data_IF_312796292829
#
_entry.id   IF_312796292829
#
_cell.length_a   1.000
_cell.length_b   1.000
_cell.length_c   1.000
_cell.angle_alpha   90.00
_cell.angle_beta   90.00
_cell.angle_gamma   90.00
#
_symmetry.space_group_name_H-M   'P 1'
#
loop_
_entity.id
_entity.type
_entity.pdbx_description
1 polymer ?
#
# COMPACT_ATOMS: atom_id res chain seq x y z
N UNK A 1 23.15 -10.72 -4.98
CA UNK A 1 23.45 -11.62 -3.43
C UNK A 1 25.04 -12.06 -3.33
N UNK A 2 25.68 -12.26 -2.59
CA UNK A 2 27.04 -12.16 -2.86
C UNK A 2 27.22 -13.73 -3.40
N UNK A 3 25.83 -14.43 -3.24
CA UNK A 3 26.21 -16.20 -3.48
C UNK A 3 26.50 -16.51 -5.21
N UNK A 4 25.99 -15.81 -6.13
CA UNK A 4 26.03 -16.15 -7.38
C UNK A 4 27.40 -15.38 -8.44
N UNK A 5 28.05 -14.40 -8.14
CA UNK A 5 28.90 -13.78 -8.81
C UNK A 5 29.92 -12.51 -7.87
N UNK A 6 30.08 -13.15 -6.76
CA UNK A 6 31.11 -12.26 -6.03
C UNK A 6 30.74 -10.88 -5.89
N UNK A 7 29.52 -10.11 -6.76
CA UNK A 7 29.32 -8.80 -6.52
C UNK A 7 28.11 -8.49 -5.94
N UNK A 8 27.93 -7.63 -4.81
CA UNK A 8 26.62 -7.11 -4.36
C UNK A 8 25.72 -6.26 -5.39
N UNK A 9 24.57 -7.03 -5.59
CA UNK A 9 23.74 -6.14 -6.57
C UNK A 9 22.18 -6.29 -5.84
N UNK A 10 21.25 -5.99 -6.07
CA UNK A 10 19.90 -6.18 -6.13
C UNK A 10 19.39 -7.24 -7.43
N UNK A 11 18.60 -7.55 -6.88
CA UNK A 11 17.55 -8.60 -7.63
C UNK A 11 16.67 -8.10 -7.98
N UNK A 12 15.80 -7.94 -8.82
CA UNK A 12 14.48 -7.77 -9.64
C UNK A 12 13.71 -8.49 -9.40
N UNK A 13 13.18 -8.70 -8.21
CA UNK A 13 12.30 -9.37 -7.50
C UNK A 13 10.69 -9.03 -8.00
N UNK A 14 10.59 -7.46 -8.20
CA UNK A 14 9.30 -6.69 -9.01
C UNK A 14 9.01 -7.59 -10.62
N UNK A 15 10.20 -7.64 -11.31
CA UNK A 15 10.00 -7.72 -12.66
C UNK A 15 9.73 -9.19 -12.81
N UNK A 16 10.62 -10.46 -11.79
CA UNK A 16 10.03 -11.48 -11.71
C UNK A 16 8.40 -11.95 -11.31
N UNK A 17 7.93 -11.49 -10.09
CA UNK A 17 6.42 -11.25 -9.95
C UNK A 17 5.40 -11.03 -11.11
N UNK A 18 6.25 -9.73 -11.68
CA UNK A 18 5.37 -9.30 -12.94
C UNK A 18 5.26 -10.10 -13.89
N UNK A 19 6.15 -11.06 -14.41
CA UNK A 19 6.42 -11.92 -15.60
C UNK A 19 6.00 -13.24 -14.97
N UNK A 20 5.68 -13.62 -14.08
CA UNK A 20 5.14 -15.04 -13.23
C UNK A 20 3.40 -14.55 -13.36
N UNK A 21 2.93 -13.28 -13.27
CA UNK A 21 1.29 -13.08 -13.42
C UNK A 21 0.98 -13.25 -14.72
N UNK A 22 1.82 -12.50 -15.23
CA UNK A 22 1.40 -12.19 -17.21
C UNK A 22 1.42 -13.69 -17.40
N UNK A 23 2.76 -14.88 -17.45
CA UNK A 23 2.70 -16.32 -17.53
C UNK A 23 1.00 -16.98 -17.26
N UNK A 24 0.57 -16.40 -16.09
CA UNK A 24 -0.80 -16.86 -15.93
C UNK A 24 -1.63 -16.52 -16.40
N UNK A 25 -1.27 -15.58 -17.18
CA UNK A 25 -3.01 -14.76 -18.41
C UNK A 25 -3.46 -13.33 -17.26
N UNK A 26 -2.61 -12.90 -16.40
CA UNK A 26 -2.72 -11.69 -15.81
C UNK A 26 -2.14 -11.16 -16.65
N UNK A 27 -3.37 -9.97 -16.63
CA UNK A 27 -2.57 -8.50 -17.16
C UNK A 27 -1.84 -7.32 -16.30
N UNK A 28 -0.88 -6.82 -16.59
CA UNK A 28 -0.11 -5.50 -15.67
C UNK A 28 -0.85 -4.33 -16.35
N UNK A 29 -1.43 -4.30 -15.08
CA UNK A 29 -2.57 -2.85 -15.16
C UNK A 29 -1.08 -1.58 -14.46
N UNK A 30 -1.09 -1.47 -13.40
CA UNK A 30 -0.37 -0.08 -12.93
C UNK A 30 0.56 -0.79 -11.78
N UNK A 31 1.27 -0.07 -11.28
CA UNK A 31 1.65 0.16 -10.15
C UNK A 31 1.75 1.31 -9.71
N UNK A 32 2.47 1.36 -8.39
CA UNK A 32 2.67 2.67 -7.24
C UNK A 32 4.01 2.39 -6.52
N UNK A 33 4.85 3.58 -6.68
CA UNK A 33 6.37 3.58 -6.04
C UNK A 33 5.82 3.73 -4.50
N UNK A 34 6.00 3.34 -3.36
CA UNK A 34 5.99 3.40 -1.81
C UNK A 34 7.12 3.90 -1.51
N UNK A 35 7.47 5.58 -1.39
CA UNK A 35 8.33 6.21 -1.10
C UNK A 35 8.72 5.71 0.97
N UNK A 36 10.30 5.67 0.93
CA UNK A 36 10.72 4.99 2.73
C UNK A 36 11.58 5.75 2.60
N UNK A 37 11.94 6.34 3.61
CA UNK A 37 12.69 7.30 4.39
C UNK A 37 14.09 6.27 4.43
N UNK A 38 15.02 6.87 3.60
CA UNK A 38 16.43 6.63 3.32
C UNK A 38 17.47 6.44 5.07
N UNK A 39 16.84 7.23 6.07
CA UNK A 39 17.56 7.30 6.89
C UNK A 39 16.78 6.14 7.70
N UNK A 40 15.29 5.17 7.71
CA UNK A 40 14.64 4.61 8.45
C UNK A 40 15.16 3.48 8.02
N UNK A 41 15.12 3.34 6.74
CA UNK A 41 15.62 1.86 6.09
C UNK A 41 17.27 1.46 6.17
N UNK A 42 17.76 2.49 6.65
CA UNK A 42 19.43 2.45 7.14
C UNK A 42 19.40 1.80 8.18
N UNK A 43 18.54 2.32 9.31
CA UNK A 43 18.70 1.94 10.49
C UNK A 43 18.13 0.52 10.87
N UNK A 44 17.23 0.37 10.16
CA UNK A 44 16.06 -1.03 10.46
C UNK A 44 17.30 -2.16 8.94
N UNK A 45 17.76 -1.71 7.99
CA UNK A 45 18.62 -2.98 7.58
C UNK A 45 20.19 -2.91 7.84
N UNK A 46 20.82 -1.76 8.61
CA UNK A 46 21.91 -1.28 8.54
C UNK A 46 22.99 -1.67 7.60
N UNK A 47 22.36 -1.37 5.90
CA UNK A 47 22.82 -1.73 4.76
C UNK A 47 23.65 -0.57 4.53
N UNK A 48 24.85 -0.87 4.26
CA UNK A 48 26.54 -0.22 4.56
C UNK A 48 26.22 0.99 3.58
N UNK A 49 25.59 0.62 2.40
CA UNK A 49 25.72 1.22 0.91
C UNK A 49 24.70 2.83 1.05
N UNK A 50 23.75 2.84 2.29
CA UNK A 50 22.89 4.32 2.64
C UNK A 50 23.28 4.89 3.56
N UNK A 51 24.50 4.50 4.20
CA UNK A 51 25.07 5.30 5.02
C UNK A 51 25.66 6.56 4.61
N UNK A 52 25.52 7.63 5.04
CA UNK A 52 26.21 8.77 4.69
C UNK A 52 27.41 8.76 4.62
N UNK A 53 28.35 8.36 5.77
CA UNK A 53 30.20 8.24 5.63
C UNK A 53 30.49 7.30 4.45
N UNK A 54 29.46 6.68 3.72
CA UNK A 54 29.94 5.58 2.63
C UNK A 54 29.56 6.52 1.27
N UNK A 55 29.08 7.64 1.60
CA UNK A 55 29.24 8.26 0.27
C UNK A 55 30.52 9.32 0.41
N UNK A 56 30.78 9.64 1.53
CA UNK A 56 31.80 10.41 1.66
C UNK A 56 33.55 9.79 1.28
N UNK A 57 33.23 8.44 2.07
CA UNK A 57 34.82 7.60 1.70
C UNK A 57 34.76 7.40 0.46
N UNK A 58 33.56 6.51 -0.10
CA UNK A 58 33.70 5.83 -1.78
C UNK A 58 31.98 6.21 -2.21
N UNK A 59 32.03 6.95 -3.23
CA UNK A 59 30.74 6.97 -3.44
C UNK A 59 30.41 6.01 -4.32
N UNK A 60 31.05 5.07 -4.75
CA UNK A 60 30.93 4.03 -5.92
C UNK A 60 30.29 2.65 -4.92
N UNK A 61 30.68 2.62 -3.53
CA UNK A 61 29.79 1.92 -2.68
C UNK A 61 28.51 2.54 -2.08
N UNK A 62 28.00 3.66 -3.02
CA UNK A 62 26.57 4.40 -2.30
C UNK A 62 25.99 3.24 -3.12
N UNK A 63 24.18 3.10 -2.54
CA UNK A 63 23.39 2.91 -3.66
C UNK A 63 22.15 3.62 -3.02
N UNK A 64 20.79 4.08 -3.34
CA UNK A 64 19.38 4.78 -3.52
C UNK A 64 18.76 4.01 -2.40
N UNK A 65 18.10 4.24 -1.83
CA UNK A 65 17.00 3.25 -0.87
C UNK A 65 16.09 2.52 -1.92
N UNK A 66 15.65 1.51 -1.52
CA UNK A 66 14.45 0.50 -2.36
C UNK A 66 13.44 0.81 -1.66
N UNK A 67 12.44 1.36 -2.60
CA UNK A 67 11.10 1.43 -2.50
C UNK A 67 9.83 0.56 -2.28
N UNK A 68 8.97 0.11 -1.69
CA UNK A 68 8.39 -0.72 -1.99
C UNK A 68 7.39 -0.41 -2.93
N UNK A 69 6.84 -1.71 -3.89
CA UNK A 69 6.14 -1.34 -5.03
C UNK A 69 4.70 -2.03 -4.37
N UNK A 70 3.70 -1.45 -4.99
CA UNK A 70 2.49 -2.15 -4.87
C UNK A 70 2.14 -2.24 -6.40
N UNK A 71 1.84 -3.58 -6.84
CA UNK A 71 1.72 -3.78 -8.14
C UNK A 71 0.63 -4.59 -8.26
N UNK A 72 -0.25 -4.00 -9.55
CA UNK A 72 -1.62 -4.23 -9.78
C UNK A 72 -2.18 -4.64 -11.20
N UNK A 73 -2.08 -5.79 -11.06
CA UNK A 73 -2.81 -7.22 -11.97
C UNK A 73 -4.16 -7.64 -12.16
N UNK A 74 -4.77 -7.52 -13.28
CA UNK A 74 -5.92 -7.42 -13.98
C UNK A 74 -6.32 -8.78 -14.21
N UNK A 75 -7.34 -9.26 -14.21
CA UNK A 75 -7.35 -10.56 -14.96
C UNK A 75 -7.81 -10.42 -16.17
N UNK A 76 -8.31 -10.58 -17.35
CA UNK A 76 -8.47 -10.56 -18.79
C UNK A 76 -10.40 -10.46 -18.66
N UNK A 77 -10.85 -10.25 -19.27
CA UNK A 77 -12.77 -10.09 -18.93
C UNK A 77 -12.98 -8.77 -18.89
N UNK A 78 -14.53 -8.24 -19.16
CA UNK A 78 -15.58 -7.72 -18.67
C UNK A 78 -15.79 -6.79 -17.64
N UNK A 79 -15.33 -6.28 -16.75
CA UNK A 79 -16.42 -5.56 -15.66
C UNK A 79 -17.59 -5.31 -15.41
N UNK A 80 -18.49 -6.26 -15.52
CA UNK A 80 -19.86 -5.92 -15.28
C UNK A 80 -20.42 -4.98 -14.35
N UNK A 81 -19.76 -5.40 -13.38
CA UNK A 81 -20.03 -3.76 -12.37
C UNK A 81 -18.59 -3.14 -11.78
N UNK A 82 -19.32 -1.52 -12.25
CA UNK A 82 -18.34 -0.55 -11.84
C UNK A 82 -17.80 -0.58 -10.47
N UNK A 83 -16.50 -0.69 -10.02
CA UNK A 83 -16.02 -0.57 -8.86
C UNK A 83 -16.71 1.19 -8.48
N UNK A 84 -17.77 1.03 -7.01
CA UNK A 84 -18.06 2.21 -6.59
C UNK A 84 -17.36 2.27 -5.27
N UNK A 85 -16.38 3.06 -5.01
CA UNK A 85 -16.04 3.05 -3.49
C UNK A 85 -16.22 4.46 -2.84
N UNK A 86 -15.19 5.23 -2.42
CA UNK A 86 -15.22 6.73 -1.56
C UNK A 86 -15.05 7.96 -2.48
N UNK A 87 -15.04 6.85 -3.81
CA UNK A 87 -14.95 8.11 -5.34
C UNK A 87 -16.25 8.13 -6.12
N UNK A 88 -17.28 7.89 -5.29
CA UNK A 88 -18.30 8.05 -5.93
C UNK A 88 -19.24 8.98 -6.94
N UNK A 89 -18.10 10.29 -6.02
CA UNK A 89 -18.99 11.94 -6.74
C UNK A 89 -17.82 11.56 -7.97
N UNK A 90 -18.42 11.80 -9.16
CA UNK A 90 -18.15 12.71 -10.44
C UNK A 90 -18.81 13.86 -10.40
N UNK A 91 -18.09 15.05 -10.41
CA UNK A 91 -18.59 16.43 -10.28
C UNK A 91 -18.80 17.00 -11.33
N UNK A 92 -17.94 16.63 -13.08
CA UNK A 92 -18.21 17.24 -13.84
C UNK A 92 -16.76 17.77 -14.18
N UNK A 93 -17.56 18.80 -15.34
CA UNK A 93 -16.66 20.01 -15.61
C UNK A 93 -16.45 20.95 -14.51
N UNK A 94 -17.51 21.10 -13.84
CA UNK A 94 -17.51 21.99 -12.70
C UNK A 94 -16.91 22.23 -11.72
N UNK A 95 -16.56 23.43 -11.25
CA UNK A 95 -15.48 23.43 -10.13
C UNK A 95 -16.12 22.75 -9.01
N UNK A 96 -15.41 21.68 -8.26
CA UNK A 96 -15.94 21.09 -6.89
C UNK A 96 -16.39 21.89 -5.82
N UNK A 97 -16.80 22.22 -5.02
CA UNK A 97 -17.18 22.71 -4.01
C UNK A 97 -15.90 22.18 -3.00
N UNK A 98 -15.40 23.71 -2.83
CA UNK A 98 -13.92 23.49 -1.95
C UNK A 98 -12.65 23.06 -3.00
N UNK A 99 -12.66 23.99 -4.16
CA UNK A 99 -11.61 23.96 -5.01
C UNK A 99 -11.57 25.42 -5.63
N UNK A 100 -10.79 25.76 -5.62
CA UNK A 100 -10.35 27.34 -6.60
C UNK A 100 -9.81 27.22 -7.82
N UNK A 101 -10.49 27.29 -9.16
CA UNK A 101 -9.84 27.44 -10.38
C UNK A 101 -8.94 28.33 -10.37
N UNK A 102 -7.53 27.79 -10.99
CA UNK A 102 -6.56 29.10 -11.29
C UNK A 102 -5.86 28.47 -12.57
N UNK A 103 -4.87 29.37 -13.33
CA UNK A 103 -4.29 29.82 -14.44
C UNK A 103 -3.25 29.67 -14.50
N UNK A 104 -2.04 29.31 -14.59
CA UNK A 104 -0.72 29.07 -14.87
C UNK A 104 -0.45 30.28 -15.85
N UNK A 105 0.97 30.67 -15.77
CA UNK A 105 1.61 31.56 -16.97
C UNK A 105 1.45 31.71 -18.22
N UNK A 106 0.91 30.04 -18.51
CA UNK A 106 0.60 29.73 -19.58
C UNK A 106 -0.94 29.31 -20.40
N UNK A 107 -1.50 29.90 -19.40
CA UNK A 107 -2.92 29.60 -19.84
C UNK A 107 -3.62 28.48 -19.37
N UNK A 108 -2.44 26.76 -19.18
CA UNK A 108 -3.33 26.25 -18.71
C UNK A 108 -3.64 26.46 -17.41
N UNK A 109 -5.22 25.36 -16.72
CA UNK A 109 -5.69 25.65 -16.13
C UNK A 109 -5.35 24.43 -14.93
N UNK A 110 -5.96 24.45 -13.53
CA UNK A 110 -5.18 23.75 -12.21
C UNK A 110 -6.45 23.93 -11.30
N UNK A 111 -6.55 22.89 -10.68
CA UNK A 111 -7.31 23.39 -9.47
C UNK A 111 -6.15 23.34 -8.00
N UNK A 112 -6.78 23.97 -7.27
CA UNK A 112 -6.53 23.97 -6.02
C UNK A 112 -7.54 23.75 -4.87
N UNK A 113 -7.49 23.53 -3.61
CA UNK A 113 -8.12 22.92 -2.70
C UNK A 113 -7.80 23.89 -1.53
N UNK A 114 -9.48 24.55 -1.50
CA UNK A 114 -9.71 25.65 -0.48
C UNK A 114 -10.04 25.41 0.62
N UNK A 115 -10.62 23.56 0.92
CA UNK A 115 -11.07 23.85 2.37
C UNK A 115 -10.18 22.76 3.21
N UNK A 116 -10.60 22.40 4.09
CA UNK A 116 -9.42 21.28 4.96
C UNK A 116 -10.09 19.82 4.68
N UNK A 117 -11.30 19.82 3.84
CA UNK A 117 -12.38 18.61 3.91
C UNK A 117 -11.64 18.09 2.72
N UNK A 118 -11.43 17.25 2.12
CA UNK A 118 -11.20 16.27 1.19
C UNK A 118 -12.11 16.10 0.65
N UNK A 119 -11.81 16.36 -0.92
CA UNK A 119 -13.04 16.14 -1.72
C UNK A 119 -12.68 14.63 -2.81
N UNK A 120 -13.76 13.90 -3.26
CA UNK A 120 -13.58 12.64 -4.02
C UNK A 120 -12.48 13.16 -5.09
N UNK A 121 -12.41 13.98 -5.17
CA UNK A 121 -11.33 14.53 -6.34
C UNK A 121 -9.91 14.70 -5.74
N UNK A 122 -9.70 15.71 -4.55
CA UNK A 122 -8.32 15.55 -3.64
C UNK A 122 -8.12 14.22 -3.26
N UNK A 123 -9.12 12.83 -3.30
CA UNK A 123 -8.84 11.39 -2.58
C UNK A 123 -8.14 10.62 -3.97
N UNK A 124 -8.73 10.99 -5.20
CA UNK A 124 -8.07 10.12 -6.75
C UNK A 124 -7.03 10.37 -6.93
N UNK A 125 -6.58 12.82 -6.53
CA UNK A 125 -5.31 13.06 -7.44
C UNK A 125 -4.24 12.55 -6.20
N UNK A 126 -4.02 12.61 -4.93
CA UNK A 126 -3.41 11.94 -4.21
C UNK A 126 -3.16 9.77 -4.24
N UNK A 127 -4.18 9.35 -4.30
CA UNK A 127 -3.97 7.90 -4.70
C UNK A 127 -3.89 7.19 -5.64
N UNK A 128 -4.43 7.95 -7.16
CA UNK A 128 -3.73 7.63 -8.22
C UNK A 128 -2.54 8.75 -8.91
N UNK A 129 -1.71 8.84 -7.48
CA UNK A 129 -0.43 9.43 -8.13
C UNK A 129 0.38 8.01 -8.21
N UNK A 130 1.16 8.02 -8.95
CA UNK A 130 2.65 6.98 -9.15
C UNK A 130 3.66 6.69 -7.68
N UNK A 131 3.77 8.20 -7.12
CA UNK A 131 4.73 7.42 -6.28
C UNK A 131 3.77 8.23 -4.71
N UNK A 132 3.70 7.24 -3.53
CA UNK A 132 2.80 7.33 -2.51
C UNK A 132 4.01 7.64 -1.92
N UNK A 133 3.87 9.27 -1.36
CA UNK A 133 4.98 9.59 -0.52
C UNK A 133 4.89 9.84 0.92
N UNK A 134 3.25 9.66 1.24
CA UNK A 134 2.99 9.84 2.52
C UNK A 134 2.55 8.73 3.01
N UNK A 135 2.54 7.79 3.19
CA UNK A 135 2.56 6.23 4.11
C UNK A 135 3.08 6.78 5.42
N UNK A 136 2.63 6.89 6.09
CA UNK A 136 3.10 6.42 7.55
C UNK A 136 3.01 5.16 7.70
N UNK A 137 4.88 5.25 8.03
CA UNK A 137 5.25 3.83 8.29
C UNK A 137 5.08 2.88 9.64
N UNK A 138 4.93 4.07 10.62
CA UNK A 138 4.58 2.84 11.86
C UNK A 138 2.86 2.78 12.19
N UNK A 139 1.84 3.45 11.46
CA UNK A 139 0.27 3.31 10.81
C UNK A 139 0.25 1.54 10.79
N UNK A 140 0.86 0.61 11.46
CA UNK A 140 0.60 -0.47 11.40
C UNK A 140 -0.33 -1.66 12.68
N UNK A 141 -1.01 -2.37 12.39
CA UNK A 141 -1.02 -3.35 13.34
C UNK A 141 0.02 -3.84 14.49
N UNK A 142 -0.29 -4.45 15.86
CA UNK A 142 0.40 -4.25 16.82
C UNK A 142 0.58 -5.83 16.42
N UNK A 143 1.88 -6.41 16.42
CA UNK A 143 2.05 -7.33 16.08
C UNK A 143 3.02 -8.45 17.37
N UNK A 144 3.87 -7.28 18.26
CA UNK A 144 4.31 -7.81 19.29
C UNK A 144 4.07 -9.01 20.60
N UNK A 145 2.64 -8.94 20.40
CA UNK A 145 2.04 -10.35 20.98
C UNK A 145 2.04 -11.71 20.61
N UNK A 146 2.06 -11.28 19.50
CA UNK A 146 2.29 -12.82 18.62
C UNK A 146 3.70 -13.80 18.17
N UNK A 147 4.59 -12.45 19.31
CA UNK A 147 5.92 -12.62 19.04
C UNK A 147 6.28 -14.45 19.86
N UNK A 148 6.52 -14.97 19.63
CA UNK A 148 7.61 -16.28 20.71
C UNK A 148 9.01 -15.99 20.44
N UNK A 149 9.82 -16.17 21.22
CA UNK A 149 11.22 -15.80 21.58
C UNK A 149 11.78 -16.12 20.74
N UNK A 150 11.61 -17.52 20.35
CA UNK A 150 12.15 -18.56 19.02
C UNK A 150 11.63 -17.05 17.38
N UNK A 151 10.99 -17.05 17.50
CA UNK A 151 10.57 -15.92 16.26
C UNK A 151 11.43 -15.35 15.56
N UNK A 152 11.03 -15.56 14.04
CA UNK A 152 12.11 -14.92 13.42
C UNK A 152 11.76 -13.37 13.24
N UNK A 153 13.03 -12.50 13.14
CA UNK A 153 12.82 -10.68 13.75
C UNK A 153 12.53 -10.31 12.46
N UNK A 154 11.05 -10.79 11.55
CA UNK A 154 10.80 -10.07 10.16
C UNK A 154 9.12 -10.29 10.16
N UNK A 155 8.39 -10.02 11.36
CA UNK A 155 7.15 -9.37 11.20
C UNK A 155 7.29 -8.21 11.11
N UNK A 156 7.18 -7.72 9.68
CA UNK A 156 6.60 -6.10 9.18
C UNK A 156 5.17 -6.30 8.57
N UNK A 157 4.47 -5.72 9.69
CA UNK A 157 2.75 -5.69 9.19
C UNK A 157 2.46 -4.65 7.98
N UNK A 158 1.82 -4.88 7.27
CA UNK A 158 1.72 -3.89 6.01
C UNK A 158 1.11 -2.51 6.83
N UNK A 159 1.46 -1.73 5.89
CA UNK A 159 1.22 -0.17 6.43
C UNK A 159 -1.05 -0.08 6.46
N UNK A 160 -1.40 0.33 7.42
CA UNK A 160 -2.51 0.38 6.76
C UNK A 160 -3.23 1.21 5.82
N UNK A 161 -2.62 2.46 5.66
CA UNK A 161 -2.53 3.79 4.77
C UNK A 161 -2.61 2.97 3.13
N UNK A 162 -1.58 1.94 2.83
CA UNK A 162 -1.20 1.38 1.78
C UNK A 162 -2.47 0.37 0.98
N UNK A 163 -2.96 -0.13 2.54
CA UNK A 163 -4.38 -1.15 1.98
C UNK A 163 -5.70 -0.54 1.58
N UNK A 164 -5.96 0.67 2.74
CA UNK A 164 -6.85 1.37 2.66
C UNK A 164 -6.86 1.77 1.04
N UNK A 165 -6.09 2.50 0.75
CA UNK A 165 -6.22 3.40 -0.36
C UNK A 165 -5.86 2.14 -1.75
N UNK A 166 -5.54 1.07 -1.74
CA UNK A 166 -5.45 -0.42 -2.40
C UNK A 166 -7.19 -0.42 -2.41
N UNK A 167 -7.77 -0.71 -1.21
CA UNK A 167 -9.18 -0.96 -0.89
C UNK A 167 -10.11 0.04 -1.79
N UNK A 168 -9.98 1.15 -1.76
CA UNK A 168 -10.52 2.53 -2.17
C UNK A 168 -10.30 2.74 -3.97
N UNK A 169 -9.21 2.34 -4.21
CA UNK A 169 -8.92 2.23 -5.49
C UNK A 169 -9.68 1.15 -6.48
N UNK A 170 -9.72 0.10 -6.05
CA UNK A 170 -9.92 -0.94 -6.98
C UNK A 170 -11.16 -1.77 -5.98
N UNK A 171 -11.49 -1.92 -4.91
CA UNK A 171 -12.63 -2.59 -4.14
C UNK A 171 -14.14 -1.89 -4.54
N UNK A 172 -15.20 -1.96 -3.92
CA UNK A 172 -16.44 -1.34 -3.59
C UNK A 172 -16.96 -2.03 -2.15
N UNK A 173 -17.93 -1.61 -1.63
CA UNK A 173 -18.32 -2.13 -0.39
C UNK A 173 -19.04 -3.14 -0.92
N UNK A 174 -18.99 -4.24 0.06
CA UNK A 174 -19.62 -5.59 -0.02
C UNK A 174 -18.56 -6.49 -1.02
N UNK A 175 -17.68 -6.45 -1.83
CA UNK A 175 -16.34 -6.93 -2.21
C UNK A 175 -15.99 -8.07 -1.48
N UNK A 176 -15.60 -9.15 -2.14
CA UNK A 176 -14.38 -10.10 -1.08
C UNK A 176 -12.96 -9.70 -1.54
N UNK A 177 -12.32 -9.31 -0.51
CA UNK A 177 -10.73 -9.04 -0.45
C UNK A 177 -10.05 -10.56 -0.15
N UNK A 178 -9.64 -10.91 -0.49
CA UNK A 178 -8.77 -12.44 -0.12
C UNK A 178 -7.37 -11.89 0.15
N UNK A 179 -6.65 -12.54 0.95
CA UNK A 179 -5.37 -12.70 1.48
C UNK A 179 -4.90 -14.33 1.33
N UNK A 180 -3.93 -14.61 0.84
CA UNK A 180 -3.33 -15.79 1.05
C UNK A 180 -2.10 -15.85 1.51
N UNK A 181 -1.70 -15.04 2.56
CA UNK A 181 -0.41 -14.55 3.46
C UNK A 181 -1.44 -13.49 4.24
N UNK A 182 -2.38 -14.32 4.76
CA UNK A 182 -2.94 -13.21 5.94
C UNK A 182 -2.04 -12.53 6.91
N UNK A 183 -1.34 -13.34 7.47
CA UNK A 183 -0.23 -12.75 8.84
C UNK A 183 -1.16 -12.66 9.57
N UNK A 184 -1.02 -11.33 10.32
CA UNK A 184 -1.80 -11.13 11.27
C UNK A 184 -3.23 -10.16 11.22
N UNK A 185 -3.48 -9.90 9.75
CA UNK A 185 -5.17 -9.83 9.26
C UNK A 185 -5.16 -8.50 8.71
N UNK A 186 -3.96 -7.37 8.50
CA UNK A 186 -3.62 -6.55 8.54
C UNK A 186 -5.08 -5.91 6.69
N UNK A 187 -5.20 -6.92 5.97
CA UNK A 187 -5.75 -6.42 4.68
C UNK A 187 -7.49 -6.78 5.48
N UNK A 188 -7.67 -7.85 6.15
CA UNK A 188 -8.74 -7.89 6.56
C UNK A 188 -9.38 -7.23 7.36
N UNK A 189 -8.45 -7.07 8.14
CA UNK A 189 -8.91 -5.65 9.52
C UNK A 189 -9.63 -3.95 8.18
N UNK A 190 -8.66 -4.04 7.25
CA UNK A 190 -9.26 -2.30 6.80
C UNK A 190 -10.47 -3.15 6.04
N UNK A 191 -10.42 -4.06 5.24
CA UNK A 191 -11.41 -4.60 4.73
C UNK A 191 -12.80 -4.62 5.23
N UNK A 192 -13.00 -5.06 6.66
CA UNK A 192 -14.21 -4.92 7.53
C UNK A 192 -14.26 -3.99 7.96
N UNK A 193 -13.69 -2.89 8.22
CA UNK A 193 -13.81 -1.28 8.47
C UNK A 193 -14.28 -0.79 7.70
N UNK A 194 -13.63 -0.87 6.19
CA UNK A 194 -14.41 0.15 5.00
C UNK A 194 -15.72 -0.57 4.21
N UNK A 195 -16.33 -1.80 4.76
CA UNK A 195 -17.34 -2.33 4.83
C UNK A 195 -17.43 -3.85 3.18
N UNK A 196 -15.96 -4.50 3.07
CA UNK A 196 -15.67 -5.14 2.07
C UNK A 196 -15.65 -6.39 3.47
N UNK A 197 -16.01 -7.60 2.67
CA UNK A 197 -15.69 -8.93 3.16
C UNK A 197 -14.56 -9.07 2.81
N UNK A 198 -13.84 -10.50 3.80
CA UNK A 198 -12.75 -11.17 4.08
C UNK A 198 -12.08 -12.78 3.84
N UNK A 199 -11.41 -13.05 3.46
CA UNK A 199 -11.09 -14.50 3.62
C UNK A 199 -9.79 -14.36 3.53
N UNK A 200 -9.24 -15.00 4.34
CA UNK A 200 -7.73 -15.01 4.75
C UNK A 200 -7.36 -16.37 4.72
N UNK A 201 -5.82 -16.78 4.86
CA UNK A 201 -4.99 -17.98 4.59
C UNK A 201 -4.24 -17.90 5.92
N UNK A 202 -4.07 -18.24 6.48
CA UNK A 202 -2.18 -18.37 7.52
C UNK A 202 -2.01 -19.68 7.81
N UNK A 203 -0.88 -20.15 8.06
CA UNK A 203 -0.07 -21.42 8.01
C UNK A 203 0.37 -21.47 10.18
N UNK A 204 0.72 -20.14 10.49
CA UNK A 204 1.31 -20.17 11.56
C UNK A 204 -0.07 -19.81 12.82
N UNK A 205 0.18 -20.76 13.63
CA UNK A 205 -1.25 -20.78 14.62
C UNK A 205 -1.10 -19.46 15.32
N UNK A 206 -0.14 -18.57 16.00
CA UNK A 206 -0.39 -17.21 16.55
C UNK A 206 -0.26 -16.53 15.85
N UNK A 207 -0.18 -16.65 14.60
CA UNK A 207 -0.67 -15.18 13.75
C UNK A 207 -1.77 -15.17 13.66
N UNK A 208 -2.38 -16.82 13.17
CA UNK A 208 -4.04 -16.85 12.47
C UNK A 208 -4.98 -16.06 14.20
N UNK A 209 -4.70 -16.53 15.51
CA UNK A 209 -4.91 -16.54 16.48
C UNK A 209 -5.14 -14.68 16.93
N UNK A 210 -4.00 -14.23 16.32
CA UNK A 210 -4.45 -12.74 16.50
C UNK A 210 -4.98 -12.43 15.22
N UNK A 211 -5.09 -12.61 14.79
CA UNK A 211 -5.65 -12.44 13.26
C UNK A 211 -7.24 -12.29 13.35
N UNK A 212 -7.67 -13.37 13.98
CA UNK A 212 -9.11 -13.51 14.23
C UNK A 212 -9.16 -12.44 15.57
N UNK A 213 -8.62 -11.65 16.05
CA UNK A 213 -8.89 -10.62 16.91
C UNK A 213 -8.80 -9.58 16.49
N UNK A 214 -8.31 -9.05 15.91
CA UNK A 214 -7.84 -8.39 14.85
C UNK A 214 -9.39 -7.91 14.17
N UNK A 215 -9.69 -9.08 13.74
CA UNK A 215 -10.47 -9.16 12.55
C UNK A 215 -12.43 -8.88 13.63
N UNK A 216 -11.79 -9.63 14.68
CA UNK A 216 -13.27 -9.34 16.05
C UNK A 216 -13.49 -7.66 16.57
N UNK A 217 -12.26 -7.27 16.13
CA UNK A 217 -12.07 -5.47 16.73
C UNK A 217 -12.81 -4.92 15.78
N UNK A 218 -12.08 -5.06 14.64
CA UNK A 218 -12.87 -3.99 13.63
C UNK A 218 -14.04 -4.14 12.65
N UNK A 219 -14.54 -5.41 13.32
CA UNK A 219 -16.35 -6.06 13.29
C UNK A 219 -16.80 -5.09 14.44
N UNK A 220 -16.63 -4.61 15.70
CA UNK A 220 -16.90 -4.46 16.78
C UNK A 220 -16.47 -3.06 16.76
N UNK A 221 -16.10 -2.04 16.05
CA UNK A 221 -15.75 -0.67 15.90
C UNK A 221 -16.92 -0.46 14.70
N UNK A 222 -16.99 -1.28 13.47
CA UNK A 222 -17.83 -0.86 12.50
C UNK A 222 -19.59 -1.02 13.11
N UNK A 223 -19.85 -1.63 14.00
CA UNK A 223 -21.34 -1.91 14.82
C UNK A 223 -20.79 -0.46 15.64
N UNK A 224 -20.48 -0.06 16.25
CA UNK A 224 -20.82 0.94 17.20
C UNK A 224 -20.08 2.10 16.66
N UNK A 225 -20.05 2.31 15.34
CA UNK A 225 -20.32 3.74 15.17
C UNK A 225 -21.27 3.93 13.97
N UNK A 226 -22.35 2.91 14.20
CA UNK A 226 -24.03 3.00 13.72
C UNK A 226 -24.94 3.13 14.42
N UNK A 227 -24.36 3.59 15.74
CA UNK A 227 -25.35 4.50 16.90
C UNK A 227 -24.38 5.06 17.43
#
# INVERSE_FOLDING_TARGET
SKQNDGFIGVKDFRGDLIRAFQKEGFIFHSEVCIWKCPVVAMTRTKALGLLHKTIVKDSSMSRMGIPDYLIVMRKPGDNTKPIKGALEYYVGDDVPAGFAKNERGDGSLFWTVESENATPIDIWQKYASPVWSDINPTRTLQYLNARSADDERHICPLQLDVIERAMQLWTAPDDVVFSPFTGIGSEGYVALQTGRKFIGTELKESYYELAKRNLSDAENITQGQLF
#
